data_IF_638380192503
#
_entry.id   IF_638380192503
#
_cell.length_a   1.000
_cell.length_b   1.000
_cell.length_c   1.000
_cell.angle_alpha   90.00
_cell.angle_beta   90.00
_cell.angle_gamma   90.00
#
_symmetry.space_group_name_H-M   'P 1'
#
loop_
_entity.id
_entity.type
_entity.pdbx_description
1 polymer ?
#
# COMPACT_ATOMS: atom_id res chain seq x y z
N UNK A 1 10.73 -18.72 -37.99
CA UNK A 1 11.82 -19.21 -36.68
C UNK A 1 10.35 -19.47 -35.51
N UNK A 2 10.29 -20.59 -35.28
CA UNK A 2 9.86 -20.52 -33.52
C UNK A 2 10.37 -19.63 -32.52
N UNK A 3 9.46 -18.99 -31.79
CA UNK A 3 10.07 -18.90 -30.81
C UNK A 3 10.55 -19.94 -29.59
N UNK A 4 11.57 -20.09 -29.02
CA UNK A 4 11.66 -21.30 -28.21
C UNK A 4 11.46 -20.55 -26.43
N UNK A 5 11.41 -19.42 -26.29
CA UNK A 5 11.17 -18.60 -25.48
C UNK A 5 9.14 -18.63 -24.75
N UNK A 6 9.55 -18.48 -23.58
CA UNK A 6 7.68 -18.72 -22.96
C UNK A 6 7.28 -17.16 -22.58
N UNK A 7 7.79 -16.29 -23.10
CA UNK A 7 6.94 -14.96 -22.93
C UNK A 7 6.21 -14.75 -23.75
N UNK A 8 6.15 -14.83 -24.64
CA UNK A 8 4.80 -14.83 -26.26
C UNK A 8 3.28 -15.09 -25.77
N UNK A 9 3.73 -16.71 -25.11
CA UNK A 9 2.59 -17.54 -24.54
C UNK A 9 2.52 -16.48 -23.26
N UNK A 10 2.76 -16.07 -22.41
CA UNK A 10 2.75 -15.67 -20.69
C UNK A 10 1.88 -14.21 -21.09
N UNK A 11 2.66 -13.16 -22.03
CA UNK A 11 1.96 -12.28 -22.60
C UNK A 11 0.36 -12.50 -23.37
N UNK A 12 0.11 -13.13 -24.23
CA UNK A 12 -0.83 -13.30 -24.40
C UNK A 12 -1.84 -14.00 -23.44
N UNK A 13 -1.37 -15.23 -22.20
CA UNK A 13 -2.32 -14.77 -21.15
C UNK A 13 -2.40 -14.05 -20.48
N UNK A 14 -1.79 -12.81 -20.36
CA UNK A 14 -2.20 -11.84 -19.84
C UNK A 14 -3.51 -10.70 -20.66
N UNK A 15 -2.87 -10.93 -21.55
CA UNK A 15 -4.20 -9.98 -22.78
C UNK A 15 -5.30 -10.72 -22.63
N UNK A 16 -5.40 -11.32 -21.87
CA UNK A 16 -7.07 -12.15 -21.97
C UNK A 16 -7.46 -11.32 -21.18
N UNK A 17 -8.91 -10.87 -21.65
CA UNK A 17 -9.99 -10.26 -20.89
C UNK A 17 -10.43 -10.88 -19.44
N UNK A 18 -10.15 -10.35 -18.21
CA UNK A 18 -10.60 -10.88 -16.72
C UNK A 18 -11.95 -11.45 -16.62
N UNK A 19 -11.60 -12.54 -16.08
CA UNK A 19 -12.98 -13.15 -15.83
C UNK A 19 -14.08 -12.33 -15.29
N UNK A 20 -13.38 -11.18 -14.04
CA UNK A 20 -14.48 -10.28 -13.25
C UNK A 20 -14.35 -9.06 -13.96
N UNK A 21 -13.61 -8.71 -15.14
CA UNK A 21 -13.79 -7.73 -15.70
C UNK A 21 -14.90 -7.01 -15.72
N UNK A 22 -14.67 -5.66 -15.44
CA UNK A 22 -16.00 -4.79 -15.32
C UNK A 22 -17.13 -4.30 -16.47
N UNK A 23 -18.29 -4.83 -16.47
CA UNK A 23 -19.43 -4.96 -17.38
C UNK A 23 -20.40 -3.59 -16.55
N UNK A 24 -20.50 -2.39 -17.66
CA UNK A 24 -21.26 -1.60 -17.16
C UNK A 24 -23.09 -2.01 -17.25
N UNK A 25 -23.22 -3.22 -17.45
CA UNK A 25 -24.49 -3.88 -18.11
C UNK A 25 -24.98 -4.80 -16.82
N UNK A 26 -23.89 -5.03 -16.11
CA UNK A 26 -24.02 -6.22 -15.04
C UNK A 26 -24.68 -5.11 -13.72
N UNK A 27 -25.00 -6.41 -13.04
CA UNK A 27 -25.54 -5.99 -11.95
C UNK A 27 -24.68 -5.84 -11.04
N UNK A 28 -24.15 -4.36 -10.21
CA UNK A 28 -22.84 -3.62 -9.61
C UNK A 28 -23.05 -4.42 -8.39
N UNK A 29 -23.85 -4.71 -7.59
CA UNK A 29 -23.66 -5.17 -6.65
C UNK A 29 -23.16 -6.56 -6.58
N UNK A 30 -23.90 -7.13 -6.90
CA UNK A 30 -23.80 -8.65 -7.64
C UNK A 30 -22.33 -8.95 -7.94
N UNK A 31 -21.51 -8.18 -8.90
CA UNK A 31 -20.06 -8.44 -9.81
C UNK A 31 -19.48 -7.53 -8.64
N UNK A 32 -19.25 -6.77 -7.61
CA UNK A 32 -18.70 -5.74 -6.50
C UNK A 32 -18.71 -7.07 -5.53
N UNK A 33 -19.25 -7.94 -5.08
CA UNK A 33 -19.41 -9.15 -4.40
C UNK A 33 -18.82 -10.44 -4.47
N UNK A 34 -18.93 -10.61 -5.73
CA UNK A 34 -17.68 -11.24 -6.59
C UNK A 34 -16.46 -11.20 -6.67
N UNK A 35 -16.08 -9.52 -7.42
CA UNK A 35 -14.90 -9.44 -7.10
C UNK A 35 -14.17 -9.27 -5.45
N UNK A 36 -14.81 -8.78 -4.20
CA UNK A 36 -14.69 -9.03 -2.93
C UNK A 36 -14.06 -10.29 -2.60
N UNK A 37 -14.74 -11.24 -2.81
CA UNK A 37 -15.11 -12.70 -2.80
C UNK A 37 -13.52 -13.04 -3.03
N UNK A 38 -13.50 -13.13 -4.28
CA UNK A 38 -12.14 -13.31 -4.98
C UNK A 38 -11.10 -12.55 -4.51
N UNK A 39 -11.03 -11.26 -4.03
CA UNK A 39 -10.08 -10.34 -3.55
C UNK A 39 -9.51 -11.37 -2.39
N UNK A 40 -10.47 -11.23 -1.49
CA UNK A 40 -10.09 -12.24 -0.17
C UNK A 40 -9.70 -13.29 -0.62
N UNK A 41 -9.88 -14.17 -1.66
CA UNK A 41 -9.38 -15.81 -1.69
C UNK A 41 -7.90 -15.74 -2.09
N UNK A 42 -7.62 -14.68 -2.87
CA UNK A 42 -5.90 -14.42 -3.44
C UNK A 42 -5.09 -14.11 -3.14
N UNK A 43 -5.76 -12.80 -1.76
CA UNK A 43 -4.69 -12.47 -0.76
C UNK A 43 -4.29 -13.58 0.28
N UNK A 44 -5.08 -14.53 0.48
CA UNK A 44 -5.68 -15.51 1.46
C UNK A 44 -5.72 -14.98 2.72
N UNK A 45 -6.51 -13.85 2.68
CA UNK A 45 -6.78 -13.38 4.42
C UNK A 45 -7.61 -14.30 5.11
N UNK A 46 -8.11 -15.25 5.24
CA UNK A 46 -8.86 -16.08 5.58
C UNK A 46 -8.02 -16.86 6.41
N UNK A 47 -6.78 -17.51 5.38
CA UNK A 47 -5.95 -18.18 6.02
C UNK A 47 -4.89 -16.98 6.54
N UNK A 48 -4.95 -16.30 6.93
CA UNK A 48 -4.06 -14.78 7.58
C UNK A 48 -5.02 -14.86 9.08
N UNK A 49 -6.16 -14.39 8.78
CA UNK A 49 -6.97 -14.42 9.90
C UNK A 49 -7.19 -15.81 11.00
N UNK A 50 -6.52 -16.89 10.53
CA UNK A 50 -7.13 -18.14 11.55
C UNK A 50 -5.59 -17.97 12.47
N UNK A 51 -4.41 -16.91 12.47
CA UNK A 51 -3.60 -16.66 13.18
C UNK A 51 -4.30 -15.86 14.10
N UNK A 52 -5.00 -14.68 13.68
CA UNK A 52 -5.07 -13.76 14.25
C UNK A 52 -5.38 -13.91 15.79
N UNK A 53 -4.55 -12.94 16.44
CA UNK A 53 -4.79 -12.63 18.32
C UNK A 53 -4.90 -11.31 18.52
N UNK A 54 -5.34 -11.36 19.92
CA UNK A 54 -5.59 -9.76 20.47
C UNK A 54 -4.30 -8.95 20.55
N UNK A 55 -4.91 -8.00 20.07
CA UNK A 55 -4.16 -6.87 20.02
C UNK A 55 -3.58 -6.08 21.17
N UNK A 56 -2.17 -6.00 21.40
CA UNK A 56 -1.78 -5.52 22.41
C UNK A 56 -0.20 -4.56 22.26
N UNK A 57 -0.61 -3.56 22.66
CA UNK A 57 0.72 -2.41 22.38
C UNK A 57 1.50 -2.78 23.61
N UNK A 58 2.65 -2.79 22.96
CA UNK A 58 4.05 -2.17 23.56
C UNK A 58 4.67 -1.34 23.13
N UNK A 59 4.81 0.21 24.56
CA UNK A 59 5.50 0.99 24.22
C UNK A 59 6.77 0.67 24.27
N UNK A 60 7.73 1.52 23.58
CA UNK A 60 9.42 1.45 23.47
C UNK A 60 9.75 2.73 24.03
N UNK A 61 9.58 3.46 23.41
CA UNK A 61 9.89 4.79 23.51
C UNK A 61 9.13 6.21 22.97
N UNK A 62 8.85 6.99 24.05
CA UNK A 62 8.30 8.34 23.97
C UNK A 62 8.76 10.00 23.73
N UNK A 63 9.27 10.18 22.81
CA UNK A 63 10.25 11.44 22.92
C UNK A 63 9.19 12.66 22.57
N UNK A 64 9.32 14.00 23.28
CA UNK A 64 8.82 15.09 22.69
C UNK A 64 9.83 15.81 21.98
N UNK A 65 9.28 15.83 20.05
CA UNK A 65 10.11 16.75 19.07
C UNK A 65 9.82 18.24 19.31
N UNK A 66 10.07 18.82 18.78
CA UNK A 66 9.44 20.69 18.20
C UNK A 66 8.08 20.33 17.11
N UNK A 67 7.37 20.35 17.97
CA UNK A 67 5.94 20.67 17.32
C UNK A 67 5.30 19.48 17.64
N UNK A 68 5.95 18.12 17.57
CA UNK A 68 4.77 17.29 17.73
C UNK A 68 5.51 16.03 18.87
N UNK A 69 4.75 14.77 19.79
CA UNK A 69 5.01 13.60 20.20
C UNK A 69 5.43 12.69 19.33
N UNK A 70 7.01 12.26 19.53
CA UNK A 70 6.48 10.51 18.68
C UNK A 70 6.99 9.56 20.22
N UNK A 71 5.65 8.68 19.43
CA UNK A 71 5.64 6.92 20.47
C UNK A 71 6.35 6.20 19.10
N UNK A 72 7.39 5.41 19.87
CA UNK A 72 7.55 4.17 19.15
C UNK A 72 7.23 2.79 20.25
N UNK A 73 6.32 2.17 19.07
CA UNK A 73 5.52 1.00 19.58
C UNK A 73 5.69 0.09 18.93
N UNK A 74 5.15 -1.53 19.22
CA UNK A 74 4.88 -3.09 18.45
C UNK A 74 4.24 -3.20 19.03
N UNK A 75 2.91 -3.63 17.98
CA UNK A 75 1.96 -4.74 18.42
C UNK A 75 2.09 -6.26 17.43
N UNK A 76 1.66 -7.08 17.90
CA UNK A 76 1.32 -8.13 17.40
C UNK A 76 -0.07 -8.58 16.81
N UNK A 77 0.45 -8.53 14.79
CA UNK A 77 -1.00 -8.25 14.05
C UNK A 77 -1.38 -9.76 14.11
N UNK A 78 -0.28 -10.73 14.16
CA UNK A 78 -0.81 -12.54 14.40
C UNK A 78 -0.02 -12.86 15.45
N UNK A 79 0.01 -14.45 15.64
CA UNK A 79 0.54 -14.85 16.54
C UNK A 79 1.90 -15.04 16.14
N UNK A 80 2.94 -14.08 16.76
CA UNK A 80 4.45 -14.62 16.63
C UNK A 80 5.00 -13.46 15.52
N UNK A 81 3.53 -12.52 14.86
CA UNK A 81 4.22 -11.54 13.95
C UNK A 81 3.91 -10.32 15.00
N UNK A 82 5.18 -9.31 15.24
CA UNK A 82 5.14 -8.47 15.42
C UNK A 82 5.51 -7.00 14.50
N UNK A 83 4.80 -6.09 15.02
CA UNK A 83 4.49 -4.76 13.69
C UNK A 83 5.32 -3.27 14.72
N UNK A 84 6.76 -3.52 13.83
CA UNK A 84 6.86 -1.90 14.61
C UNK A 84 6.52 -0.69 14.40
N UNK A 85 6.00 0.09 14.60
CA UNK A 85 5.82 1.65 14.53
C UNK A 85 6.34 2.88 15.17
N UNK A 86 6.05 3.87 14.17
CA UNK A 86 5.78 4.96 15.10
C UNK A 86 4.76 5.63 14.75
N UNK A 87 4.15 6.50 15.73
CA UNK A 87 3.19 7.47 15.88
C UNK A 87 3.47 8.60 16.13
N UNK A 88 3.27 9.52 15.39
CA UNK A 88 3.63 11.04 15.41
C UNK A 88 2.15 12.04 15.55
N UNK A 89 2.25 12.76 16.87
CA UNK A 89 0.95 13.24 17.47
C UNK A 89 1.44 14.85 17.01
N UNK A 90 0.85 15.79 16.19
CA UNK A 90 1.04 17.14 16.48
C UNK A 90 1.00 17.67 18.11
N UNK A 91 1.48 18.54 18.35
CA UNK A 91 1.44 19.44 20.00
C UNK A 91 0.69 20.76 19.65
N UNK A 92 -0.20 20.80 18.29
CA UNK A 92 -0.84 22.04 18.39
C UNK A 92 -2.29 22.17 19.54
N UNK A 93 -2.31 21.58 20.21
CA UNK A 93 -3.68 21.50 20.84
C UNK A 93 -5.00 20.93 20.92
N UNK A 94 -5.19 20.70 19.63
CA UNK A 94 -6.51 20.02 19.43
C UNK A 94 -7.05 18.59 19.56
N UNK A 95 -8.03 18.40 20.22
CA UNK A 95 -8.58 17.52 21.36
C UNK A 95 -8.89 15.83 20.46
N UNK A 96 -8.48 16.33 18.99
CA UNK A 96 -8.39 14.97 18.16
C UNK A 96 -7.86 15.68 16.79
N UNK A 97 -6.71 14.63 16.55
CA UNK A 97 -6.18 14.48 14.27
C UNK A 97 -6.53 13.81 13.96
N UNK A 98 -7.40 13.86 12.88
CA UNK A 98 -7.05 13.15 11.24
C UNK A 98 -5.89 11.98 11.37
N UNK A 99 -6.01 10.62 11.38
CA UNK A 99 -4.64 10.05 11.14
C UNK A 99 -4.20 9.74 9.71
N UNK A 100 -3.15 9.38 9.80
CA UNK A 100 -2.20 9.68 8.23
C UNK A 100 -1.68 7.86 8.71
N UNK A 101 -1.87 7.05 8.04
CA UNK A 101 -1.24 5.76 7.77
C UNK A 101 0.10 6.40 6.76
N UNK A 102 1.04 5.93 6.64
CA UNK A 102 2.08 6.23 5.81
C UNK A 102 2.54 5.00 5.78
N UNK A 103 2.98 4.51 4.67
CA UNK A 103 3.45 3.02 4.09
C UNK A 103 4.54 3.85 3.11
N UNK A 104 6.05 3.46 3.61
CA UNK A 104 6.92 3.51 2.56
C UNK A 104 7.13 2.67 1.29
N UNK A 105 8.06 3.08 0.47
CA UNK A 105 8.26 1.98 -0.65
C UNK A 105 9.40 1.31 -0.45
N UNK A 106 9.95 0.61 -1.54
CA UNK A 106 10.95 -0.30 -1.18
C UNK A 106 12.24 0.67 -0.28
N UNK A 107 12.40 1.66 0.63
CA UNK A 107 13.12 1.94 0.99
C UNK A 107 14.11 1.19 2.14
N UNK A 108 15.24 1.40 2.80
CA UNK A 108 15.86 0.97 3.85
C UNK A 108 15.19 1.14 5.30
N UNK A 109 13.68 1.28 5.65
CA UNK A 109 12.61 1.32 6.26
C UNK A 109 12.16 2.66 6.81
N UNK A 110 11.11 2.13 7.78
CA UNK A 110 10.03 3.22 8.12
C UNK A 110 10.90 4.76 8.93
N UNK A 111 11.94 4.51 9.26
CA UNK A 111 12.83 5.52 10.02
C UNK A 111 12.97 6.58 8.94
N UNK A 112 12.74 5.78 7.42
CA UNK A 112 13.00 7.33 6.37
C UNK A 112 11.75 8.25 6.37
N UNK A 113 10.07 7.54 6.71
CA UNK A 113 9.00 8.36 7.14
C UNK A 113 9.41 9.81 7.87
N UNK A 114 10.08 9.31 8.92
CA UNK A 114 10.21 10.30 10.68
C UNK A 114 11.39 11.13 10.07
N UNK A 115 12.15 11.29 9.11
CA UNK A 115 13.43 11.63 9.11
C UNK A 115 14.77 11.30 9.46
N UNK A 116 14.49 10.01 10.03
CA UNK A 116 15.80 9.41 10.45
C UNK A 116 17.13 9.26 9.49
N UNK A 117 17.81 9.27 9.48
CA UNK A 117 19.00 8.84 9.18
C UNK A 117 19.93 7.57 9.77
N UNK A 118 19.71 6.05 8.92
CA UNK A 118 20.42 4.80 9.57
C UNK A 118 21.78 4.52 8.91
N UNK A 119 21.22 4.95 7.33
CA UNK A 119 21.96 4.49 5.91
C UNK A 119 22.34 6.26 5.11
N UNK A 120 23.78 5.16 4.27
CA UNK A 120 23.87 6.53 3.09
C UNK A 120 22.77 6.81 2.38
N UNK A 121 22.25 5.71 1.99
CA UNK A 121 21.26 5.36 1.09
C UNK A 121 19.59 6.37 1.62
N UNK A 122 19.71 6.71 2.40
CA UNK A 122 18.61 7.14 3.29
C UNK A 122 18.50 8.40 2.56
N UNK A 123 19.65 9.43 2.37
CA UNK A 123 19.19 10.89 2.28
C UNK A 123 19.15 11.05 0.85
N UNK A 124 18.45 10.42 -0.16
CA UNK A 124 18.20 10.15 -1.48
C UNK A 124 16.78 10.06 -1.44
N UNK A 125 16.23 8.84 -0.84
CA UNK A 125 15.06 8.30 0.04
C UNK A 125 14.29 9.08 0.57
N UNK A 126 14.90 10.32 1.35
CA UNK A 126 14.23 11.17 2.51
C UNK A 126 13.70 12.32 1.65
N UNK A 127 14.30 12.69 0.52
CA UNK A 127 14.16 13.75 -0.59
C UNK A 127 12.07 13.85 -0.52
N UNK A 128 11.84 12.79 -0.87
CA UNK A 128 10.86 12.47 -1.22
C UNK A 128 9.92 11.85 -0.08
N UNK A 129 10.28 10.56 0.68
CA UNK A 129 9.78 9.81 1.51
C UNK A 129 9.53 9.97 2.85
N UNK A 130 9.84 11.30 3.29
CA UNK A 130 9.59 11.99 4.92
C UNK A 130 7.66 11.66 4.90
N UNK A 131 6.85 10.93 4.66
CA UNK A 131 5.82 11.18 4.58
C UNK A 131 5.01 11.33 6.24
N UNK A 132 5.90 10.94 7.19
CA UNK A 132 5.09 11.41 8.81
C UNK A 132 5.31 12.22 8.97
N UNK A 133 6.64 13.26 8.79
CA UNK A 133 6.76 14.62 9.29
C UNK A 133 5.67 15.52 8.25
N UNK A 134 5.79 14.88 6.99
CA UNK A 134 5.19 16.12 6.37
C UNK A 134 3.55 15.58 6.63
N UNK A 135 3.11 14.70 7.10
CA UNK A 135 1.87 14.16 7.71
C UNK A 135 1.26 15.69 9.25
N UNK A 136 2.50 15.54 9.83
CA UNK A 136 2.47 15.99 11.17
C UNK A 136 2.41 17.83 10.73
N UNK A 137 3.24 17.72 9.26
CA UNK A 137 3.06 19.28 9.47
C UNK A 137 1.51 19.81 8.82
N UNK A 138 1.26 18.83 8.11
CA UNK A 138 0.04 19.31 7.84
C UNK A 138 -1.45 18.80 8.58
N UNK A 139 -0.86 18.72 9.65
CA UNK A 139 -2.11 18.15 10.54
C UNK A 139 -2.33 17.17 10.97
N UNK A 140 -2.16 16.28 10.84
CA UNK A 140 -2.16 14.89 11.08
C UNK A 140 -1.70 14.04 11.90
N UNK A 141 -1.96 13.32 12.75
CA UNK A 141 -1.60 12.22 13.59
C UNK A 141 -0.84 11.26 12.21
N UNK A 142 0.13 10.88 12.15
CA UNK A 142 0.71 10.59 11.22
C UNK A 142 1.66 8.93 11.73
N UNK A 143 0.95 7.65 11.53
CA UNK A 143 1.11 6.06 12.08
C UNK A 143 1.69 5.60 10.65
N UNK A 144 3.57 5.57 11.21
CA UNK A 144 4.08 4.24 10.03
C UNK A 144 4.17 3.08 10.76
N UNK A 145 4.59 2.29 9.59
CA UNK A 145 4.17 0.45 10.06
C UNK A 145 5.38 0.51 9.28
N UNK A 146 6.22 -0.48 9.45
CA UNK A 146 7.44 -1.63 8.96
C UNK A 146 6.76 -2.68 8.31
N UNK A 147 6.55 -2.57 7.09
CA UNK A 147 5.99 -3.63 6.31
C UNK A 147 6.44 -4.91 6.18
N UNK A 148 6.16 -5.90 6.27
CA UNK A 148 6.83 -7.27 6.34
C UNK A 148 7.90 -7.23 5.15
N UNK A 149 9.10 -7.93 5.07
CA UNK A 149 10.26 -7.94 4.36
C UNK A 149 10.81 -6.77 3.93
N UNK A 150 10.34 -5.51 4.45
CA UNK A 150 11.00 -3.87 4.34
C UNK A 150 11.87 -4.00 6.21
N UNK A 151 12.50 -3.41 5.89
CA UNK A 151 13.44 -2.62 7.33
C UNK A 151 13.48 -3.43 8.36
N UNK A 152 13.10 -3.42 9.82
CA UNK A 152 13.69 -4.08 10.82
C UNK A 152 12.91 -5.56 10.26
N UNK A 153 11.55 -5.39 9.92
CA UNK A 153 10.93 -7.13 9.40
C UNK A 153 11.25 -7.70 7.98
N UNK A 154 12.88 -7.27 7.79
CA UNK A 154 13.72 -8.15 6.50
C UNK A 154 14.08 -9.59 7.30
N UNK A 155 13.88 -10.46 6.36
CA UNK A 155 14.72 -11.90 6.94
C UNK A 155 16.38 -11.39 6.84
N UNK A 156 16.89 -11.74 8.02
CA UNK A 156 18.03 -11.00 8.28
C UNK A 156 19.04 -12.56 6.74
N UNK A 157 20.10 -11.53 6.33
CA UNK A 157 21.14 -12.11 5.63
C UNK A 157 21.68 -13.29 5.98
N UNK A 158 21.74 -14.01 7.27
CA UNK A 158 22.32 -15.34 7.57
C UNK A 158 21.93 -16.06 7.48
N UNK A 159 20.94 -16.31 7.12
CA UNK A 159 19.82 -17.58 7.19
C UNK A 159 19.93 -17.81 5.73
N UNK A 160 20.52 -19.85 6.01
CA UNK A 160 20.32 -20.62 4.93
C UNK A 160 21.15 -19.83 3.56
N UNK A 161 22.61 -19.81 3.28
CA UNK A 161 22.91 -19.47 2.53
C UNK A 161 22.43 -18.14 1.19
N UNK A 162 22.04 -17.33 2.35
CA UNK A 162 21.35 -15.81 1.34
C UNK A 162 23.22 -15.58 1.01
N UNK A 163 22.85 -15.02 -0.95
CA UNK A 163 23.81 -14.33 -0.98
C UNK A 163 23.76 -12.69 -1.20
N UNK A 164 24.64 -12.36 -0.07
CA UNK A 164 24.73 -10.54 0.25
C UNK A 164 24.61 -9.73 -1.43
N UNK A 165 23.74 -8.78 -0.93
CA UNK A 165 23.21 -7.47 -2.00
C UNK A 165 22.89 -8.77 -3.51
N UNK A 166 22.42 -9.54 -3.53
CA UNK A 166 21.72 -10.08 -4.44
C UNK A 166 20.23 -10.14 -4.37
N UNK A 167 19.50 -9.69 -5.02
CA UNK A 167 17.49 -10.04 -4.88
C UNK A 167 17.15 -8.81 -4.52
N UNK A 168 15.69 -8.81 -3.93
CA UNK A 168 14.52 -7.73 -3.76
C UNK A 168 14.61 -8.20 -2.54
N UNK A 169 14.40 -7.39 -1.16
CA UNK A 169 14.52 -7.32 0.06
C UNK A 169 13.24 -8.26 0.37
N UNK A 170 12.60 -8.18 -0.61
CA UNK A 170 10.83 -8.77 0.10
C UNK A 170 11.02 -10.21 -0.84
N UNK A 171 12.52 -10.88 -1.07
CA UNK A 171 12.25 -11.93 -1.91
C UNK A 171 11.85 -13.44 -1.43
N UNK A 172 13.05 -13.50 -0.30
CA UNK A 172 12.54 -14.84 0.39
C UNK A 172 11.27 -14.73 1.47
N UNK A 173 10.96 -13.47 1.93
CA UNK A 173 9.42 -13.01 2.57
C UNK A 173 8.05 -13.66 1.83
N UNK A 174 8.73 -13.11 0.94
CA UNK A 174 7.45 -13.41 -0.34
C UNK A 174 7.09 -14.96 -1.08
N UNK A 175 8.12 -14.82 -1.46
CA UNK A 175 8.09 -16.75 -1.74
C UNK A 175 8.11 -18.02 -0.99
N UNK A 176 8.45 -17.89 0.59
CA UNK A 176 7.83 -17.96 1.52
C UNK A 176 6.77 -18.30 1.77
N UNK A 177 5.73 -17.35 1.94
CA UNK A 177 4.27 -16.75 2.04
C UNK A 177 4.04 -17.50 0.61
N UNK A 178 4.33 -17.65 -0.01
CA UNK A 178 3.70 -18.41 -1.42
C UNK A 178 3.18 -20.07 -1.14
N UNK A 179 4.90 -20.88 -0.35
CA UNK A 179 4.82 -21.53 -0.13
C UNK A 179 3.60 -22.02 0.93
N UNK A 180 3.64 -21.41 1.74
CA UNK A 180 2.91 -21.57 2.95
C UNK A 180 0.96 -21.22 2.72
N UNK A 181 0.49 -20.83 1.35
CA UNK A 181 -0.31 -20.47 1.25
C UNK A 181 -0.98 -18.93 1.29
N UNK A 182 -0.07 -18.08 1.57
CA UNK A 182 -0.36 -16.86 1.85
C UNK A 182 0.07 -15.89 0.53
N UNK A 183 -0.34 -14.87 0.11
CA UNK A 183 0.65 -13.14 0.10
C UNK A 183 1.37 -12.43 0.88
N UNK A 184 2.34 -12.26 0.13
CA UNK A 184 3.03 -10.81 1.07
C UNK A 184 2.40 -10.06 1.09
N UNK A 185 1.44 -9.74 0.31
CA UNK A 185 0.44 -8.04 -0.20
C UNK A 185 -0.56 -8.50 0.71
N UNK A 186 -0.89 -9.82 0.74
CA UNK A 186 -2.00 -9.84 1.76
C UNK A 186 -2.01 -10.08 3.55
N UNK A 187 -0.28 -10.28 3.30
CA UNK A 187 0.31 -10.17 5.21
C UNK A 187 0.24 -8.60 5.47
N UNK A 188 0.78 -8.06 4.35
CA UNK A 188 0.81 -6.43 4.43
C UNK A 188 -0.59 -5.60 4.84
N UNK A 189 -1.60 -5.79 4.13
CA UNK A 189 -3.36 -5.67 4.43
C UNK A 189 -3.56 -6.20 5.27
N UNK A 190 -3.29 -7.25 5.89
CA UNK A 190 -3.62 -7.72 7.60
C UNK A 190 -2.95 -6.59 8.61
N UNK A 191 -1.85 -6.51 8.28
CA UNK A 191 -1.05 -5.26 9.33
C UNK A 191 -1.49 -4.11 8.71
N UNK A 192 -1.64 -3.68 8.29
CA UNK A 192 -2.23 -1.95 7.98
C UNK A 192 -3.88 -2.53 8.80
N UNK A 193 -4.39 -2.99 8.55
CA UNK A 193 -6.05 -3.31 9.46
C UNK A 193 -5.37 -3.37 10.87
N UNK A 194 -4.72 -4.25 11.27
CA UNK A 194 -4.38 -4.52 12.79
C UNK A 194 -3.80 -3.28 12.88
N UNK A 195 -2.71 -2.52 13.00
CA UNK A 195 -2.27 -1.57 12.87
C UNK A 195 -3.68 -0.06 13.02
N UNK A 196 -4.84 -0.23 12.52
CA UNK A 196 -5.93 0.64 12.88
C UNK A 196 -6.59 0.14 13.71
N UNK A 197 -6.93 -0.92 14.30
CA UNK A 197 -7.20 -1.49 15.61
C UNK A 197 -6.17 -0.90 16.79
N UNK A 198 -4.91 -1.00 16.42
CA UNK A 198 -4.08 -0.92 17.71
C UNK A 198 -4.43 0.80 17.92
N UNK A 199 -5.01 1.67 17.02
CA UNK A 199 -5.43 3.43 17.34
C UNK A 199 -5.74 3.39 18.70
N UNK A 200 -6.73 2.31 19.31
CA UNK A 200 -7.65 2.41 20.39
C UNK A 200 -6.95 2.46 21.60
N UNK A 201 -5.43 2.45 21.44
CA UNK A 201 -4.42 2.73 22.68
C UNK A 201 -4.14 4.07 23.19
N UNK A 202 -4.27 4.67 21.99
CA UNK A 202 -3.71 6.26 21.79
C UNK A 202 -4.65 7.24 21.84
N UNK A 203 -4.19 8.08 22.63
CA UNK A 203 -5.61 9.65 22.44
C UNK A 203 -5.15 10.25 22.03
N UNK A 204 -6.23 11.41 21.62
CA UNK A 204 -5.90 12.69 20.72
C UNK A 204 -5.74 11.93 18.92
N UNK A 205 -6.63 10.97 18.86
CA UNK A 205 -6.71 10.46 17.73
C UNK A 205 -8.19 10.41 16.89
N UNK A 206 -8.58 10.89 15.60
CA UNK A 206 -9.81 11.07 14.92
C UNK A 206 -9.65 9.17 14.34
N UNK A 207 -9.97 8.29 14.81
CA UNK A 207 -10.19 7.29 14.39
C UNK A 207 -10.95 6.45 12.76
N UNK A 208 -11.92 7.39 13.12
CA UNK A 208 -13.03 7.98 11.88
C UNK A 208 -12.72 8.49 10.89
N UNK A 209 -11.80 9.50 10.77
CA UNK A 209 -11.07 10.27 10.02
C UNK A 209 -9.59 9.62 9.42
N UNK A 210 -9.47 8.05 8.50
CA UNK A 210 -8.38 7.73 8.51
C UNK A 210 -7.94 8.22 6.97
N UNK A 211 -6.94 8.68 6.61
CA UNK A 211 -6.14 8.52 5.00
C UNK A 211 -4.90 7.75 5.23
N UNK A 212 -4.61 7.02 4.13
CA UNK A 212 -3.77 5.82 4.14
C UNK A 212 -2.74 6.71 2.83
N UNK A 213 -1.68 6.77 2.64
CA UNK A 213 -0.70 7.13 1.60
C UNK A 213 0.56 6.42 1.98
N UNK A 214 1.15 5.77 0.62
CA UNK A 214 2.23 5.28 0.25
C UNK A 214 2.86 5.94 -1.17
N UNK A 215 4.31 5.10 -1.46
CA UNK A 215 4.91 5.34 -2.98
C UNK A 215 5.16 3.68 -3.04
N UNK A 216 5.16 3.45 -4.26
CA UNK A 216 6.06 2.35 -5.16
C UNK A 216 5.33 1.31 -3.97
N UNK A 217 5.76 -0.10 -3.78
CA UNK A 217 5.33 -0.84 -2.71
C UNK A 217 4.95 -0.57 -1.57
N UNK A 218 4.52 0.45 -1.32
CA UNK A 218 4.05 1.52 -0.11
C UNK A 218 2.50 1.86 -0.63
N UNK A 219 2.79 2.53 -1.65
CA UNK A 219 1.57 2.46 -2.73
C UNK A 219 0.83 1.28 -2.98
N UNK A 220 1.43 0.44 -3.24
CA UNK A 220 0.34 -0.74 -3.44
C UNK A 220 -0.13 -1.47 -2.21
N UNK A 221 0.69 -1.10 -1.06
CA UNK A 221 -0.08 -1.89 -0.09
C UNK A 221 -1.10 -0.51 0.64
N UNK A 222 -0.78 0.71 0.17
CA UNK A 222 -1.98 1.81 0.43
C UNK A 222 -3.26 1.03 -0.39
N UNK A 223 -3.18 0.57 -1.92
CA UNK A 223 -4.54 0.06 -2.89
C UNK A 223 -4.82 -0.89 -1.84
N UNK A 224 -4.39 -1.91 -2.01
CA UNK A 224 -4.57 -3.03 -1.41
C UNK A 224 -5.33 -3.10 -0.20
N UNK A 225 -4.65 -1.90 0.81
CA UNK A 225 -5.28 -2.37 2.46
C UNK A 225 -6.52 -1.39 2.54
N UNK A 226 -7.04 -0.43 1.27
CA UNK A 226 -8.07 0.21 1.28
C UNK A 226 -9.07 -0.21 0.50
N UNK A 227 -8.77 -1.24 -0.64
CA UNK A 227 -9.86 -2.29 -1.03
C UNK A 227 -9.80 -3.15 0.40
N UNK A 228 -9.26 -3.60 1.42
CA UNK A 228 -9.72 -4.60 1.96
C UNK A 228 -10.73 -3.98 3.61
N UNK A 229 -9.90 -2.48 3.79
CA UNK A 229 -10.65 -1.79 5.39
C UNK A 229 -11.08 -0.52 5.03
N UNK A 230 -12.38 -0.95 5.27
CA UNK A 230 -13.18 0.69 5.26
C UNK A 230 -13.39 1.72 5.76
N UNK A 231 -12.69 1.30 6.95
CA UNK A 231 -11.67 2.33 7.39
C UNK A 231 -11.10 3.82 7.06
N UNK A 232 -10.47 3.17 6.00
CA UNK A 232 -9.45 3.94 5.25
C UNK A 232 -10.48 4.58 4.52
N UNK A 233 -10.87 6.02 4.60
CA UNK A 233 -11.79 6.73 4.20
C UNK A 233 -10.87 7.53 2.65
N UNK A 234 -9.78 8.08 2.77
CA UNK A 234 -9.05 8.51 1.92
C UNK A 234 -8.04 7.32 1.29
N UNK A 235 -7.79 7.02 0.37
CA UNK A 235 -7.10 6.39 -0.35
C UNK A 235 -5.68 7.03 -1.20
N UNK A 236 -4.08 7.12 -0.89
CA UNK A 236 -3.44 8.05 -1.60
C UNK A 236 -2.01 7.17 -2.33
N UNK A 237 -2.62 6.52 -3.21
CA UNK A 237 -1.34 5.30 -3.92
C UNK A 237 -0.50 5.98 -5.24
N UNK A 238 0.63 6.31 -4.75
CA UNK A 238 1.43 7.21 -5.75
C UNK A 238 2.32 5.76 -6.44
N UNK A 239 2.44 6.15 -7.56
CA UNK A 239 3.54 5.15 -8.51
C UNK A 239 3.05 3.75 -8.52
N UNK A 240 1.78 3.19 -8.76
CA UNK A 240 1.42 2.18 -7.73
C UNK A 240 0.17 1.24 -8.34
N UNK A 241 -0.63 1.95 -9.11
CA UNK A 241 -1.63 1.52 -9.82
C UNK A 241 -1.56 1.68 -11.09
N UNK A 242 -1.42 0.64 -11.61
CA UNK A 242 -1.25 0.41 -13.33
C UNK A 242 -1.71 -0.69 -13.96
N UNK A 243 -1.79 -1.32 -14.76
CA UNK A 243 -2.34 -2.05 -15.80
C UNK A 243 -1.29 -3.76 -14.94
N UNK A 244 -1.71 -4.67 -15.00
CA UNK A 244 -0.62 -5.78 -14.19
C UNK A 244 0.32 -6.22 -15.29
N UNK A 245 -0.27 -6.04 -16.86
CA UNK A 245 0.61 -6.04 -18.01
C UNK A 245 1.75 -4.97 -18.35
N UNK A 246 1.16 -4.03 -18.00
CA UNK A 246 1.80 -2.71 -18.66
C UNK A 246 3.22 -2.42 -17.41
N UNK A 247 2.96 -3.32 -16.01
CA UNK A 247 4.00 -3.18 -14.96
C UNK A 247 4.39 -4.31 -14.85
N UNK A 248 3.39 -5.24 -13.55
CA UNK A 248 4.01 -6.35 -12.75
C UNK A 248 4.86 -7.29 -13.71
N UNK A 249 3.85 -7.50 -14.58
CA UNK A 249 3.94 -8.34 -15.62
C UNK A 249 4.83 -8.36 -16.73
N UNK A 250 5.53 -7.37 -16.91
CA UNK A 250 6.63 -6.74 -18.34
C UNK A 250 7.85 -6.24 -17.56
N UNK A 251 7.68 -5.58 -16.41
CA UNK A 251 8.91 -4.90 -16.25
C UNK A 251 9.32 -5.67 -14.60
N UNK A 252 10.74 -5.57 -14.71
CA UNK A 252 10.98 -5.97 -13.18
C UNK A 252 10.61 -5.51 -12.00
N UNK A 253 9.64 -6.77 -11.27
CA UNK A 253 9.19 -6.06 -9.73
C UNK A 253 9.55 -6.80 -8.83
N UNK A 254 9.78 -6.05 -7.85
CA UNK A 254 9.86 -6.94 -6.37
C UNK A 254 8.76 -8.16 -6.29
N UNK A 255 9.24 -9.05 -5.50
CA UNK A 255 8.49 -10.17 -5.77
C UNK A 255 7.45 -10.22 -4.72
N UNK A 256 7.07 -9.11 -3.79
CA UNK A 256 6.08 -8.86 -3.17
C UNK A 256 4.48 -7.87 -3.67
N UNK A 257 4.36 -8.04 -5.01
CA UNK A 257 3.80 -7.66 -5.59
C UNK A 257 3.35 -8.58 -7.24
N UNK A 258 3.79 -10.03 -6.75
CA UNK A 258 2.80 -10.87 -7.45
C UNK A 258 2.03 -11.73 -6.70
N UNK A 259 0.77 -11.40 -7.45
CA UNK A 259 -0.76 -12.32 -6.25
C UNK A 259 -0.89 -13.51 -7.51
N UNK A 260 -0.70 -14.56 -6.90
CA UNK A 260 -1.12 -15.66 -7.67
C UNK A 260 -2.99 -15.57 -7.75
N UNK A 261 -3.20 -15.53 -9.57
CA UNK A 261 -3.81 -15.42 -9.91
C UNK A 261 -4.70 -14.05 -10.53
N UNK A 262 -4.15 -13.22 -9.89
CA UNK A 262 -4.70 -11.92 -9.51
C UNK A 262 -4.86 -11.10 -11.49
N UNK A 263 -3.95 -11.42 -12.38
CA UNK A 263 -4.43 -10.91 -13.94
C UNK A 263 -5.52 -11.97 -14.31
N UNK A 264 -5.44 -13.08 -13.83
CA UNK A 264 -6.56 -13.76 -14.27
C UNK A 264 -7.75 -13.97 -14.22
N UNK A 265 -8.27 -12.77 -12.96
CA UNK A 265 -9.77 -12.78 -12.09
C UNK A 265 -10.11 -11.18 -12.54
N UNK A 266 -8.76 -9.86 -12.80
CA UNK A 266 -9.17 -8.31 -12.52
C UNK A 266 -7.83 -8.12 -12.85
N UNK A 267 -8.24 -6.60 -13.38
CA UNK A 267 -7.18 -6.13 -13.39
C UNK A 267 -6.92 -4.88 -11.95
N UNK A 268 -6.26 -3.96 -11.92
CA UNK A 268 -6.10 -3.44 -10.88
C UNK A 268 -7.53 -2.53 -10.92
N UNK A 269 -8.10 -2.06 -11.83
CA UNK A 269 -8.97 -0.99 -12.23
C UNK A 269 -10.22 -1.53 -11.55
N UNK A 270 -10.42 -2.82 -11.29
CA UNK A 270 -11.93 -3.56 -10.95
C UNK A 270 -11.72 -3.21 -9.56
N UNK A 271 -10.42 -3.75 -9.01
CA UNK A 271 -10.48 -3.59 -7.60
C UNK A 271 -10.98 -2.02 -6.84
N UNK A 272 -11.13 -1.48 -7.70
CA UNK A 272 -11.80 -0.01 -6.90
C UNK A 272 -12.54 0.36 -6.55
N UNK A 273 -13.67 -1.01 -7.06
CA UNK A 273 -14.87 -1.17 -6.66
C UNK A 273 -15.40 -1.54 -5.06
N UNK A 274 -14.02 -2.16 -4.55
CA UNK A 274 -13.86 -2.30 -3.20
C UNK A 274 -13.54 -0.71 -2.08
N UNK A 275 -13.30 -0.06 -3.14
CA UNK A 275 -12.90 1.65 -2.69
C UNK A 275 -13.94 2.66 -2.79
N UNK A 276 -14.82 2.76 -4.25
CA UNK A 276 -15.54 2.90 -3.83
C UNK A 276 -17.03 3.05 -2.87
N UNK A 277 -17.65 4.28 -2.36
CA UNK A 277 -17.98 5.50 -2.84
C UNK A 277 -16.58 6.20 -2.28
N UNK A 278 -15.84 5.66 -1.55
CA UNK A 278 -14.59 6.48 -0.78
C UNK A 278 -13.05 7.29 -1.53
N UNK A 279 -13.07 8.16 -1.39
CA UNK A 279 -12.02 9.11 -1.67
C UNK A 279 -10.93 8.20 -2.21
N UNK A 280 -10.33 8.20 -3.62
CA UNK A 280 -9.06 7.41 -3.91
C UNK A 280 -8.63 8.73 -4.95
N UNK A 281 -7.07 8.80 -4.75
CA UNK A 281 -6.17 9.71 -5.21
C UNK A 281 -5.04 9.13 -6.02
N UNK A 282 -5.13 8.80 -7.47
CA UNK A 282 -3.76 8.24 -7.77
C UNK A 282 -2.61 9.34 -8.10
N UNK A 283 -1.70 9.07 -8.02
CA UNK A 283 -0.21 9.42 -8.39
C UNK A 283 0.53 8.90 -9.06
N UNK A 284 0.90 9.55 -10.59
CA UNK A 284 1.54 8.90 -11.15
C UNK A 284 2.82 9.44 -11.95
N UNK A 285 3.86 9.28 -12.46
CA UNK A 285 4.67 9.88 -13.01
C UNK A 285 4.30 9.61 -14.61
N UNK A 286 4.53 10.73 -15.52
CA UNK A 286 4.45 10.98 -17.01
C UNK A 286 5.62 9.80 -17.74
N UNK A 287 6.55 9.55 -16.86
CA UNK A 287 7.90 9.25 -17.22
C UNK A 287 8.27 7.92 -16.50
N UNK A 288 7.46 7.32 -15.93
CA UNK A 288 7.89 6.00 -14.59
C UNK A 288 7.98 4.70 -15.70
N UNK A 289 8.88 4.11 -15.45
CA UNK A 289 9.77 3.27 -15.71
C UNK A 289 9.50 1.98 -15.23
N UNK A 290 8.49 2.14 -14.15
CA UNK A 290 8.34 0.62 -13.23
C UNK A 290 6.40 0.44 -13.24
N UNK A 291 5.31 1.87 -13.72
CA UNK A 291 4.21 1.92 -13.20
C UNK A 291 4.13 3.04 -14.46
N UNK A 292 4.32 2.51 -16.05
CA UNK A 292 3.96 3.04 -16.99
C UNK A 292 2.70 3.76 -16.97
N UNK A 293 2.95 5.46 -17.12
CA UNK A 293 1.58 5.59 -17.36
C UNK A 293 0.54 4.87 -18.64
N UNK A 294 0.94 5.04 -19.43
CA UNK A 294 -0.51 4.55 -20.31
C UNK A 294 -0.94 3.27 -19.29
N UNK A 295 -0.50 2.39 -18.72
CA UNK A 295 -0.77 1.61 -18.13
C UNK A 295 -2.00 1.88 -17.20
N UNK A 296 -1.69 2.89 -16.55
CA UNK A 296 -2.35 3.82 -15.06
C UNK A 296 -3.55 4.30 -16.01
N UNK A 297 -3.23 5.10 -17.21
CA UNK A 297 -4.58 5.75 -17.48
C UNK A 297 -5.50 4.84 -18.15
N UNK A 298 -4.86 3.75 -18.83
CA UNK A 298 -5.93 2.18 -19.14
C UNK A 298 -6.82 2.13 -17.57
N UNK A 299 -6.42 1.80 -16.64
CA UNK A 299 -6.75 1.36 -15.52
C UNK A 299 -7.56 2.11 -14.93
N UNK A 300 -7.00 3.88 -15.29
CA UNK A 300 -8.04 4.81 -14.33
C UNK A 300 -9.48 5.10 -15.06
N UNK A 301 -8.84 4.72 -16.42
CA UNK A 301 -10.45 4.72 -17.18
C UNK A 301 -11.81 3.66 -16.82
N UNK A 302 -11.14 2.58 -15.94
CA UNK A 302 -12.18 1.70 -15.58
C UNK A 302 -12.93 2.02 -14.47
N UNK A 303 -11.48 2.93 -13.39
CA UNK A 303 -11.87 3.14 -12.42
C UNK A 303 -13.12 4.51 -11.96
N UNK A 304 -12.79 5.07 -13.04
CA UNK A 304 -13.92 6.11 -13.37
C UNK A 304 -15.10 5.60 -13.86
N UNK A 305 -15.83 4.40 -14.42
CA UNK A 305 -16.90 4.15 -14.71
C UNK A 305 -17.34 3.65 -13.65
N UNK A 306 -16.38 2.81 -12.66
CA UNK A 306 -16.97 1.89 -11.50
C UNK A 306 -17.39 3.47 -10.30
N UNK A 307 -16.72 4.20 -9.80
CA UNK A 307 -17.08 5.53 -9.38
C UNK A 307 -18.40 5.81 -9.72
N UNK A 308 -18.57 6.28 -10.97
CA UNK A 308 -19.71 6.44 -11.69
C UNK A 308 -20.97 5.73 -11.65
N UNK A 309 -21.08 4.26 -11.66
CA UNK A 309 -21.28 3.18 -11.42
C UNK A 309 -22.28 3.06 -10.12
N UNK A 310 -21.11 3.47 -9.09
CA UNK A 310 -21.34 3.70 -7.45
C UNK A 310 -21.76 4.94 -7.41
N UNK A 311 -22.56 5.83 -8.11
CA UNK A 311 -22.88 7.63 -7.64
C UNK A 311 -22.00 8.22 -6.93
N UNK A 312 -20.72 7.84 -7.48
CA UNK A 312 -19.46 8.37 -6.22
C UNK A 312 -19.07 9.16 -7.57
N UNK A 313 -18.64 9.90 -8.50
CA UNK A 313 -18.52 10.82 -9.38
C UNK A 313 -17.66 11.55 -8.92
N UNK A 314 -16.66 12.09 -9.25
CA UNK A 314 -15.44 13.23 -8.71
C UNK A 314 -15.26 12.69 -7.44
N UNK A 315 -14.96 11.47 -6.73
CA UNK A 315 -14.48 10.55 -5.74
C UNK A 315 -13.52 10.22 -5.91
N UNK A 316 -12.68 9.48 -7.33
CA UNK A 316 -11.46 9.20 -7.48
C UNK A 316 -10.91 10.44 -8.74
N UNK A 317 -9.51 10.66 -8.31
CA UNK A 317 -8.80 11.61 -9.50
C UNK A 317 -7.35 10.79 -9.54
N UNK A 318 -7.14 11.36 -10.80
CA UNK A 318 -5.52 10.62 -11.19
C UNK A 318 -4.88 11.99 -11.76
N UNK A 319 -3.59 12.21 -10.89
CA UNK A 319 -2.66 13.51 -10.65
C UNK A 319 -1.18 12.64 -11.59
N UNK A 320 -1.50 13.69 -12.55
CA UNK A 320 0.20 12.66 -13.53
C UNK A 320 0.95 14.21 -12.87
N UNK A 321 2.44 13.97 -12.78
CA UNK A 321 3.61 14.49 -12.95
C UNK A 321 4.09 14.39 -13.76
N UNK A 322 4.87 15.46 -14.01
CA UNK A 322 6.19 15.33 -15.46
C UNK A 322 7.59 14.45 -15.05
N UNK A 323 7.45 14.34 -13.37
CA UNK A 323 8.69 13.32 -13.29
C UNK A 323 8.56 11.89 -13.59
N UNK A 324 9.50 10.75 -12.94
CA UNK A 324 9.36 9.38 -13.25
C UNK A 324 8.63 8.95 -11.72
N UNK A 325 9.70 7.65 -11.05
CA UNK A 325 9.23 6.92 -10.17
C UNK A 325 8.91 8.02 -8.99
N UNK A 326 8.14 9.04 -8.45
CA UNK A 326 8.59 10.26 -7.80
C UNK A 326 7.26 10.00 -6.73
N UNK A 327 7.17 10.34 -5.77
CA UNK A 327 6.20 10.82 -4.71
C UNK A 327 6.42 12.45 -4.73
N UNK A 328 5.12 12.74 -5.37
CA UNK A 328 5.33 14.47 -5.49
C UNK A 328 4.07 15.08 -3.97
N UNK A 329 5.36 15.14 -2.99
CA UNK A 329 4.51 15.79 -1.96
C UNK A 329 3.42 16.78 -2.05
N UNK A 330 4.40 17.58 -2.49
CA UNK A 330 3.69 19.31 -2.69
C UNK A 330 2.59 19.24 -2.91
N UNK A 331 2.52 18.45 -4.23
CA UNK A 331 1.28 18.29 -4.95
C UNK A 331 0.01 17.31 -3.95
N UNK A 332 0.45 16.42 -3.54
CA UNK A 332 -0.42 15.47 -2.96
C UNK A 332 -0.79 16.35 -1.52
N UNK A 333 0.29 16.52 -0.47
CA UNK A 333 0.00 17.46 0.54
C UNK A 333 -1.31 18.71 0.10
N UNK A 334 -0.53 19.34 -0.79
CA UNK A 334 -1.22 20.72 -0.62
C UNK A 334 -2.69 20.48 -1.47
N UNK A 335 -3.30 19.41 -1.92
CA UNK A 335 -4.56 18.89 -2.25
C UNK A 335 -5.64 18.43 -0.85
N UNK A 336 -4.76 17.97 0.06
CA UNK A 336 -5.37 17.17 1.21
C UNK A 336 -5.09 18.05 2.29
N UNK A 337 -4.21 19.24 2.69
CA UNK A 337 -4.25 20.14 3.74
C UNK A 337 -5.52 20.75 4.04
N UNK A 338 -5.48 20.54 5.28
CA UNK A 338 -6.47 20.39 6.37
C UNK A 338 -6.40 22.11 7.42
N UNK A 339 -6.36 23.35 6.31
CA UNK A 339 -6.21 24.61 7.22
C UNK A 339 -6.93 24.96 8.19
#
# INVERSE_FOLDING_TARGET
MREMNTDSLHESLMKRKPLLAFDENANYDEWKAKVKEKYLEILAIDEIAQNACEIKVEIEEVVKKDGYTRTRYVFESEKGCYVPCYLLVPDTGKEKYPVLICLQGHTAGFHVSIGERKFASDDEDMVTSTFALDGVKNGYAALCIEQRGLGEQQTPVKHRGHIEGKGCPCYYTAMTALLTGRTLIGERVWDVSRAIDSLAFFDHLDVEDITCVGNSGGGTATYYSACYDERIKVAIPSCAVCSYIESIGYTWHCSCNYIPNAAKYFDMGELAALIAPRKLFLSNGQIDHIFHIEGTREVYSVIEKIYKKAGAEGQCELYEHPQGHFFDKEAIFGKFTRK
#
